data_IF_137436407153
#
_entry.id   IF_137436407153
#
_cell.length_a   1.000
_cell.length_b   1.000
_cell.length_c   1.000
_cell.angle_alpha   90.00
_cell.angle_beta   90.00
_cell.angle_gamma   90.00
#
_symmetry.space_group_name_H-M   'P 1'
#
loop_
_entity.id
_entity.type
_entity.pdbx_description
1 polymer ?
#
# COMPACT_ATOMS: atom_id res chain seq x y z
N UNK A 1 8.43 6.50 39.48
CA UNK A 1 9.76 6.52 37.98
C UNK A 1 9.26 6.05 36.92
N UNK A 2 8.18 5.25 35.90
CA UNK A 2 8.02 3.87 35.41
C UNK A 2 7.20 3.94 34.10
N UNK A 3 7.03 5.23 33.93
CA UNK A 3 5.55 5.50 32.90
C UNK A 3 6.09 5.75 31.58
N UNK A 4 7.08 6.34 31.48
CA UNK A 4 7.88 7.33 30.03
C UNK A 4 8.14 6.94 28.96
N UNK A 5 8.93 5.43 29.16
CA UNK A 5 9.36 4.82 28.18
C UNK A 5 8.82 4.26 27.03
N UNK A 6 7.29 4.59 27.00
CA UNK A 6 6.35 3.55 26.26
C UNK A 6 6.35 4.13 24.92
N UNK A 7 6.59 5.62 24.98
CA UNK A 7 5.68 6.34 23.56
C UNK A 7 6.91 6.60 22.53
N UNK A 8 7.91 6.29 22.57
CA UNK A 8 8.98 7.03 21.84
C UNK A 8 9.29 5.97 20.65
N UNK A 9 8.68 4.65 20.72
CA UNK A 9 8.94 3.55 19.77
C UNK A 9 8.55 3.81 18.18
N UNK A 10 9.21 3.73 16.96
CA UNK A 10 8.86 4.07 16.01
C UNK A 10 8.87 2.17 15.35
N UNK A 11 7.69 1.94 14.68
CA UNK A 11 7.65 1.08 13.44
C UNK A 11 7.07 1.00 12.25
N UNK A 12 7.85 1.05 11.62
CA UNK A 12 7.75 1.14 10.21
C UNK A 12 7.61 -0.11 9.10
N UNK A 13 6.38 -0.04 8.90
CA UNK A 13 5.62 -1.43 8.18
C UNK A 13 5.81 -1.24 6.68
N UNK A 14 6.37 -1.97 5.67
CA UNK A 14 5.88 -2.14 4.62
C UNK A 14 5.22 -3.01 3.81
N UNK A 15 3.89 -3.34 3.21
CA UNK A 15 3.65 -4.19 2.61
C UNK A 15 3.71 -4.12 1.53
N UNK A 16 3.81 -5.02 0.20
CA UNK A 16 3.68 -4.72 -1.21
C UNK A 16 3.30 -6.16 -1.91
N UNK A 17 2.51 -6.28 -2.52
CA UNK A 17 1.89 -7.32 -3.32
C UNK A 17 1.07 -7.06 -4.70
N UNK A 18 0.86 -8.09 -5.34
CA UNK A 18 0.08 -7.93 -6.50
C UNK A 18 -1.53 -7.39 -6.04
N UNK A 19 -1.94 -7.40 -7.22
CA UNK A 19 -3.78 -6.75 -6.95
C UNK A 19 -4.97 -8.16 -6.41
N UNK A 20 -5.58 -7.58 -5.83
CA UNK A 20 -6.10 -9.26 -5.05
C UNK A 20 -5.64 -9.99 -4.85
N UNK A 21 -4.61 -9.66 -3.59
CA UNK A 21 -3.84 -9.84 -3.08
C UNK A 21 -4.13 -10.42 -1.23
N UNK A 22 -5.44 -9.32 -1.09
CA UNK A 22 -5.26 -9.26 0.27
C UNK A 22 -4.59 -8.35 1.16
N UNK A 23 -3.65 -7.30 0.25
CA UNK A 23 -2.90 -7.24 1.11
C UNK A 23 -3.37 -5.48 1.87
N UNK A 24 -4.43 -5.29 1.60
CA UNK A 24 -5.22 -3.93 1.75
C UNK A 24 -5.83 -4.27 3.25
N UNK A 25 -6.20 -5.10 3.13
CA UNK A 25 -6.87 -6.07 4.60
C UNK A 25 -5.97 -6.70 5.92
N UNK A 26 -4.65 -7.15 5.05
CA UNK A 26 -3.53 -6.98 6.19
C UNK A 26 -3.20 -6.43 6.57
N UNK A 27 -2.69 -4.80 5.82
CA UNK A 27 -2.60 -3.49 5.95
C UNK A 27 -3.39 -3.00 6.87
N UNK A 28 -4.62 -2.97 7.07
CA UNK A 28 -6.07 -2.44 7.68
C UNK A 28 -5.87 -2.58 9.37
N UNK A 29 -5.64 -4.21 8.97
CA UNK A 29 -5.83 -5.16 10.38
C UNK A 29 -4.57 -4.82 11.37
N UNK A 30 -3.51 -4.92 10.72
CA UNK A 30 -1.98 -4.76 11.50
C UNK A 30 -2.09 -2.86 12.11
N UNK A 31 -2.68 -1.85 11.21
CA UNK A 31 -2.67 -1.10 11.74
C UNK A 31 -3.23 -0.56 12.26
N UNK A 32 -4.45 -1.03 12.81
CA UNK A 32 -5.27 -0.89 13.76
C UNK A 32 -4.80 -1.57 15.47
N UNK A 33 -4.60 -3.16 14.98
CA UNK A 33 -3.51 -3.92 16.14
C UNK A 33 -2.33 -3.02 16.90
N UNK A 34 -1.82 -2.56 15.96
CA UNK A 34 -0.80 -1.94 16.00
C UNK A 34 -0.62 -0.45 16.30
N UNK A 35 -1.44 0.34 16.21
CA UNK A 35 -1.89 2.01 15.82
C UNK A 35 -1.07 2.52 14.98
N UNK A 36 -0.93 2.02 14.01
CA UNK A 36 -0.11 2.25 12.62
C UNK A 36 -0.31 3.24 12.20
N UNK A 37 -0.41 4.66 11.46
CA UNK A 37 -0.66 5.44 10.36
C UNK A 37 -0.45 4.81 9.29
N UNK A 38 -1.81 4.34 8.50
CA UNK A 38 -1.71 3.63 7.85
C UNK A 38 -2.00 4.45 6.44
N UNK A 39 -0.92 4.38 5.14
CA UNK A 39 -0.93 5.42 3.93
C UNK A 39 -1.18 3.97 2.54
N UNK A 40 -2.17 4.09 1.97
CA UNK A 40 -2.17 3.39 0.68
C UNK A 40 -1.83 4.22 -0.56
N UNK A 41 -0.83 4.07 -1.19
CA UNK A 41 0.09 4.35 -2.19
C UNK A 41 -0.92 4.21 -3.40
N UNK A 42 -1.48 3.24 -3.46
CA UNK A 42 -2.64 3.35 -4.67
C UNK A 42 -3.60 4.20 -4.47
N UNK A 43 -3.93 4.80 -3.42
CA UNK A 43 -5.11 5.56 -3.38
C UNK A 43 -4.33 7.19 -3.61
N UNK A 44 -2.95 7.40 -3.15
CA UNK A 44 -2.33 8.72 -3.53
C UNK A 44 -2.22 9.06 -5.41
N UNK A 45 -2.20 7.45 -5.99
CA UNK A 45 -2.19 7.85 -7.20
C UNK A 45 -3.47 8.01 -8.02
N UNK A 46 -4.92 7.44 -7.27
CA UNK A 46 -5.54 7.98 -7.57
C UNK A 46 -6.23 8.86 -7.70
N UNK A 47 -5.81 10.33 -6.04
CA UNK A 47 -6.09 10.96 -6.17
C UNK A 47 -5.41 12.15 -7.06
N UNK A 48 -4.01 11.62 -7.25
CA UNK A 48 -3.49 12.45 -8.63
C UNK A 48 -4.40 12.18 -9.87
N UNK A 49 -4.85 11.30 -10.07
CA UNK A 49 -5.54 11.10 -11.43
C UNK A 49 -6.76 11.85 -11.32
N UNK A 50 -7.63 11.88 -9.93
CA UNK A 50 -8.55 12.91 -9.26
C UNK A 50 -8.75 14.40 -10.19
N UNK A 51 -7.37 14.65 -9.69
CA UNK A 51 -6.75 16.01 -9.52
C UNK A 51 -6.59 16.70 -10.60
N UNK A 52 -5.96 15.92 -11.80
CA UNK A 52 -5.85 15.86 -12.97
C UNK A 52 -7.17 16.39 -14.03
N UNK A 53 -7.71 15.10 -13.73
CA UNK A 53 -9.22 15.31 -14.52
C UNK A 53 -10.16 16.01 -14.39
N UNK A 54 -9.89 16.40 -12.97
CA UNK A 54 -10.90 17.33 -12.28
C UNK A 54 -11.02 18.91 -13.03
N UNK A 55 -9.53 18.97 -13.30
CA UNK A 55 -8.97 19.72 -13.06
C UNK A 55 -8.27 20.72 -14.58
N UNK A 56 -7.97 19.99 -15.66
CA UNK A 56 -7.53 19.49 -17.05
C UNK A 56 -6.34 20.48 -17.02
N UNK A 57 -5.05 20.24 -16.04
CA UNK A 57 -4.36 21.66 -16.00
C UNK A 57 -3.21 21.40 -17.23
N UNK A 58 -3.22 22.41 -17.80
CA UNK A 58 -2.03 22.40 -19.09
C UNK A 58 -0.85 22.01 -18.88
N UNK A 59 -0.24 21.92 -17.68
CA UNK A 59 1.09 20.97 -16.93
C UNK A 59 0.99 20.50 -15.92
N UNK A 60 0.68 19.19 -15.92
CA UNK A 60 0.19 18.25 -15.26
C UNK A 60 1.31 17.99 -14.08
N UNK A 61 2.57 17.71 -14.09
CA UNK A 61 3.61 18.23 -13.34
C UNK A 61 3.69 18.97 -12.31
N UNK A 62 3.98 20.63 -12.80
CA UNK A 62 4.08 21.49 -11.78
C UNK A 62 2.81 21.59 -11.28
N UNK A 63 1.16 21.45 -11.69
CA UNK A 63 0.30 21.30 -10.78
C UNK A 63 0.14 20.56 -9.80
N UNK A 64 0.70 19.31 -9.94
CA UNK A 64 0.90 18.28 -8.79
C UNK A 64 1.81 18.01 -8.22
N UNK A 65 3.23 18.88 -8.13
CA UNK A 65 3.97 19.21 -7.44
C UNK A 65 3.56 20.27 -6.43
N UNK A 66 2.72 20.96 -7.13
CA UNK A 66 2.14 22.43 -6.28
C UNK A 66 1.24 21.48 -5.10
N UNK A 67 -0.16 20.87 -5.46
CA UNK A 67 -1.02 20.20 -4.64
C UNK A 67 -0.42 19.44 -3.85
N UNK A 68 0.89 18.44 -4.12
CA UNK A 68 1.02 17.41 -3.24
C UNK A 68 2.07 17.95 -1.87
N UNK A 69 2.62 19.33 -2.58
CA UNK A 69 3.85 19.61 -1.31
C UNK A 69 2.73 19.85 -0.51
N UNK A 70 1.67 20.39 0.47
CA UNK A 70 1.54 20.53 1.51
C UNK A 70 0.32 19.95 1.65
N UNK A 71 0.09 18.49 0.99
CA UNK A 71 -1.16 17.50 1.19
C UNK A 71 -0.90 17.11 2.50
N UNK A 72 -2.32 17.22 3.03
CA UNK A 72 -2.48 15.52 4.24
C UNK A 72 -3.26 14.33 3.67
N UNK A 73 -2.74 13.33 4.05
CA UNK A 73 -3.26 12.44 3.46
C UNK A 73 -4.86 11.96 3.99
N UNK A 74 -5.16 12.69 4.81
CA UNK A 74 -6.63 12.42 5.64
C UNK A 74 -7.45 13.62 4.83
N UNK A 75 -7.35 14.55 3.77
CA UNK A 75 -8.05 14.83 2.85
C UNK A 75 -8.77 13.40 1.44
N UNK A 76 -7.98 12.84 1.69
CA UNK A 76 -8.32 12.35 0.25
C UNK A 76 -8.72 10.45 0.93
N UNK A 77 -8.51 9.77 2.05
CA UNK A 77 -8.43 9.21 2.23
C UNK A 77 -9.90 8.21 2.34
N UNK A 78 -10.72 8.98 2.41
CA UNK A 78 -12.49 8.74 2.85
C UNK A 78 -12.88 9.07 1.13
N UNK A 79 -12.37 9.77 0.21
CA UNK A 79 -13.01 10.05 -0.83
C UNK A 79 -13.09 8.72 -2.19
N UNK A 80 -14.43 8.72 -2.63
CA UNK A 80 -14.68 7.69 -2.95
C UNK A 80 -13.65 7.98 -4.52
N UNK A 81 -12.56 7.69 -4.48
CA UNK A 81 -11.97 7.38 -6.00
C UNK A 81 -11.57 5.67 -6.47
N UNK A 82 -12.55 5.12 -6.69
CA UNK A 82 -13.07 3.88 -7.03
C UNK A 82 -13.74 3.88 -8.86
N UNK A 83 -13.76 4.77 -9.09
CA UNK A 83 -14.46 4.89 -10.67
C UNK A 83 -13.67 4.26 -11.41
N UNK A 84 -14.17 3.78 -12.32
CA UNK A 84 -13.49 3.11 -13.56
C UNK A 84 -12.71 4.39 -14.34
N UNK A 85 -13.13 5.50 -14.88
CA UNK A 85 -12.05 6.81 -15.29
C UNK A 85 -10.89 7.01 -14.55
N UNK A 86 -11.22 7.55 -12.86
CA UNK A 86 -9.70 7.59 -12.56
C UNK A 86 -8.85 6.06 -12.45
N UNK A 87 -9.96 4.87 -12.50
CA UNK A 87 -8.65 3.82 -12.17
C UNK A 87 -7.93 3.58 -13.70
N UNK A 88 -8.76 3.70 -14.71
CA UNK A 88 -7.66 3.69 -16.13
C UNK A 88 -6.77 5.08 -16.17
N UNK A 89 -7.01 6.23 -16.02
CA UNK A 89 -6.36 7.09 -16.19
C UNK A 89 -5.02 6.99 -15.19
N UNK A 90 -5.15 6.21 -13.60
CA UNK A 90 -4.48 5.90 -12.88
C UNK A 90 -2.69 5.07 -13.60
N UNK A 91 -3.55 4.09 -14.08
CA UNK A 91 -2.98 2.95 -14.65
C UNK A 91 -2.27 3.74 -16.03
N UNK A 92 -2.58 4.69 -16.38
CA UNK A 92 -1.74 5.59 -17.08
C UNK A 92 -0.60 6.57 -16.94
N UNK A 93 -1.11 7.00 -15.73
CA UNK A 93 0.14 8.49 -14.78
C UNK A 93 1.36 7.14 -14.07
N UNK A 94 0.43 6.09 -13.55
CA UNK A 94 1.33 5.32 -13.02
C UNK A 94 2.97 4.52 -13.60
N UNK A 95 2.98 4.82 -15.15
CA UNK A 95 4.19 4.71 -15.55
C UNK A 95 4.60 5.67 -15.83
N UNK A 96 4.62 7.33 -15.65
CA UNK A 96 5.22 8.49 -15.62
C UNK A 96 5.72 8.68 -14.38
N UNK A 97 7.25 8.32 -14.82
CA UNK A 97 8.54 8.64 -13.99
C UNK A 97 8.13 10.35 -13.14
N UNK A 98 7.98 10.91 -13.37
CA UNK A 98 8.36 12.01 -12.56
C UNK A 98 6.98 12.43 -11.68
N UNK A 99 5.71 11.51 -12.80
CA UNK A 99 4.79 11.82 -11.33
C UNK A 99 5.06 10.97 -10.20
N UNK A 100 5.37 9.85 -10.31
CA UNK A 100 6.05 8.58 -9.51
C UNK A 100 7.06 9.39 -8.34
N UNK A 101 7.96 10.05 -8.81
CA UNK A 101 8.55 10.79 -8.45
C UNK A 101 7.69 11.83 -7.04
N UNK A 102 7.12 12.70 -7.30
CA UNK A 102 6.02 13.32 -6.69
C UNK A 102 5.58 12.51 -5.83
N UNK A 103 4.73 11.53 -5.94
CA UNK A 103 4.07 10.66 -5.04
C UNK A 103 4.99 9.90 -4.33
N UNK A 104 6.07 9.69 -4.20
CA UNK A 104 7.32 9.01 -3.34
C UNK A 104 7.74 10.25 -2.73
N UNK A 105 7.67 11.37 -3.22
CA UNK A 105 8.49 12.41 -2.37
C UNK A 105 7.38 12.48 -1.04
N UNK A 106 5.78 12.22 -1.18
CA UNK A 106 4.80 12.57 -0.62
C UNK A 106 4.74 11.70 1.01
N UNK A 107 5.14 9.94 -0.53
CA UNK A 107 5.28 8.66 0.67
C UNK A 107 6.15 9.38 2.07
N UNK A 108 7.66 9.76 1.37
CA UNK A 108 8.69 9.92 2.24
C UNK A 108 8.27 10.89 3.49
N UNK A 109 7.86 11.64 3.25
CA UNK A 109 7.03 13.21 3.36
C UNK A 109 6.63 12.33 4.91
N UNK A 110 5.22 11.31 4.63
CA UNK A 110 4.63 11.19 5.16
C UNK A 110 5.08 9.84 6.89
N UNK A 111 6.29 9.31 6.28
CA UNK A 111 7.17 7.97 6.63
C UNK A 111 8.02 8.76 7.58
N UNK A 112 8.23 10.10 7.56
CA UNK A 112 9.50 10.88 8.22
C UNK A 112 8.58 11.75 9.62
N UNK A 113 7.35 11.64 9.33
CA UNK A 113 5.98 12.38 10.11
C UNK A 113 5.55 11.61 11.28
N UNK A 114 5.28 10.99 10.78
CA UNK A 114 4.71 9.64 12.08
C UNK A 114 5.86 8.59 12.36
N UNK A 115 5.62 8.50 13.77
CA UNK A 115 7.16 7.25 14.43
C UNK A 115 6.52 5.68 14.36
N UNK A 116 4.89 5.76 13.76
CA UNK A 116 4.64 3.99 13.98
C UNK A 116 3.65 4.45 12.55
N UNK A 117 4.11 3.67 11.36
CA UNK A 117 3.24 3.62 10.22
C UNK A 117 3.32 2.01 9.66
N UNK A 118 2.14 2.32 8.40
CA UNK A 118 2.20 1.04 7.45
C UNK A 118 1.99 1.78 6.12
N UNK A 119 2.83 1.53 5.20
CA UNK A 119 3.14 1.90 3.97
C UNK A 119 2.36 0.75 3.18
N UNK A 120 1.05 0.69 1.90
CA UNK A 120 0.72 -0.64 1.50
C UNK A 120 1.36 0.10 0.10
N UNK A 121 1.58 -0.78 -0.82
CA UNK A 121 1.77 -0.62 -2.45
C UNK A 121 1.91 -1.45 -3.28
N UNK A 122 3.02 -1.26 -4.17
CA UNK A 122 3.64 -2.28 -5.23
C UNK A 122 5.13 -2.45 -5.40
N UNK A 123 5.89 -1.02 -4.70
CA UNK A 123 7.42 -0.75 -4.60
C UNK A 123 7.42 -0.33 -3.50
N UNK A 124 6.95 -0.30 -2.13
CA UNK A 124 6.89 0.23 -0.98
C UNK A 124 8.56 -0.32 -0.22
N UNK A 125 8.28 -1.44 -0.04
CA UNK A 125 9.78 -1.97 0.69
C UNK A 125 10.80 -1.58 -0.32
N UNK A 126 11.02 -1.87 -1.69
CA UNK A 126 11.87 -2.09 -2.72
C UNK A 126 12.33 -0.36 -3.38
N UNK A 127 11.26 0.40 -3.32
CA UNK A 127 11.79 1.69 -3.48
C UNK A 127 11.32 3.48 -2.77
N UNK A 128 10.26 2.90 -2.07
CA UNK A 128 10.02 3.85 -0.58
C UNK A 128 10.73 4.40 0.27
N UNK A 129 10.61 2.75 1.06
CA UNK A 129 11.00 2.82 2.32
C UNK A 129 12.61 2.13 2.87
N UNK A 130 13.09 1.73 1.52
CA UNK A 130 14.67 0.69 1.19
C UNK A 130 16.08 1.96 1.99
N UNK A 131 15.80 2.60 2.18
CA UNK A 131 17.01 3.70 2.59
C UNK A 131 16.85 4.70 3.48
N UNK A 132 16.11 5.67 3.59
CA UNK A 132 15.73 7.07 4.67
C UNK A 132 14.42 7.16 4.12
N UNK A 133 13.55 7.05 4.89
CA UNK A 133 13.52 6.23 6.37
C UNK A 133 13.70 4.34 6.03
N UNK A 134 14.11 3.89 6.38
CA UNK A 134 13.93 2.10 6.09
C UNK A 134 12.52 1.90 6.45
N UNK A 135 12.05 0.37 6.16
CA UNK A 135 11.20 -0.53 6.85
C UNK A 135 11.75 -1.00 8.06
N UNK A 136 11.10 -1.44 9.07
CA UNK A 136 11.80 -2.51 10.11
C UNK A 136 11.42 -3.44 9.75
N UNK A 137 9.90 -3.82 9.66
CA UNK A 137 9.71 -5.45 8.63
C UNK A 137 8.61 -5.00 7.32
N UNK A 138 8.82 -5.80 6.39
CA UNK A 138 8.61 -5.66 4.68
C UNK A 138 7.76 -7.26 5.19
N UNK A 139 6.74 -6.53 4.48
CA UNK A 139 5.38 -8.01 3.54
C UNK A 139 5.48 -7.98 2.53
N UNK A 140 5.50 -9.36 1.90
CA UNK A 140 4.88 -9.53 -0.10
C UNK A 140 3.54 -10.39 0.49
N UNK A 141 2.90 -10.08 -0.03
CA UNK A 141 1.58 -10.71 -0.21
C UNK A 141 1.44 -10.92 -1.74
N UNK A 142 1.46 -12.62 -1.52
CA UNK A 142 0.89 -13.49 -2.87
C UNK A 142 -0.22 -14.35 -2.65
N UNK A 143 -1.12 -14.33 -4.05
CA UNK A 143 -2.23 -15.06 -4.23
C UNK A 143 -2.36 -16.02 -5.40
N UNK A 144 -3.04 -16.70 -5.53
CA UNK A 144 -3.18 -17.48 -6.22
C UNK A 144 -4.05 -16.42 -7.52
N UNK A 145 -3.93 -16.53 -8.60
CA UNK A 145 -4.84 -15.64 -9.89
C UNK A 145 -6.43 -15.59 -9.89
N UNK A 146 -6.78 -16.93 -9.75
CA UNK A 146 -8.05 -17.01 -9.42
C UNK A 146 -8.70 -17.01 -8.28
N UNK A 147 -8.13 -17.27 -7.05
CA UNK A 147 -8.73 -17.01 -6.11
C UNK A 147 -8.52 -15.52 -5.47
N UNK A 148 -7.56 -14.37 -6.07
CA UNK A 148 -7.67 -13.23 -6.51
C UNK A 148 -8.85 -12.86 -7.12
N UNK A 149 -9.35 -13.42 -8.52
CA UNK A 149 -10.27 -13.09 -9.51
C UNK A 149 -11.78 -12.99 -8.71
N UNK A 150 -11.61 -14.01 -8.14
CA UNK A 150 -12.84 -14.72 -7.39
C UNK A 150 -13.16 -13.87 -6.30
N UNK A 151 -12.31 -13.13 -5.54
CA UNK A 151 -12.38 -12.72 -4.69
C UNK A 151 -12.80 -10.77 -5.11
N UNK A 152 -12.51 -10.55 -6.29
CA UNK A 152 -12.74 -9.44 -6.48
C UNK A 152 -13.92 -9.36 -7.52
N UNK A 153 -14.33 -10.53 -7.85
CA UNK A 153 -15.78 -10.42 -8.82
C UNK A 153 -16.47 -10.29 -8.10
N UNK A 154 -16.64 -11.44 -6.50
CA UNK A 154 -17.52 -11.05 -5.57
C UNK A 154 -17.91 -9.10 -5.39
N UNK A 155 -16.54 -9.33 -5.03
CA UNK A 155 -16.51 -7.57 -4.30
C UNK A 155 -17.46 -6.80 -5.55
N UNK A 156 -17.62 -7.15 -6.84
CA UNK A 156 -18.01 -6.04 -7.82
C UNK A 156 -19.73 -6.45 -7.86
N UNK A 157 -19.98 -7.86 -7.66
CA UNK A 157 -21.15 -8.16 -8.10
C UNK A 157 -21.92 -7.47 -6.89
N UNK A 158 -21.34 -7.43 -5.09
CA UNK A 158 -22.04 -6.50 -4.33
C UNK A 158 -22.40 -5.65 -4.90
N UNK A 159 -21.21 -4.72 -5.83
CA UNK A 159 -21.51 -3.51 -6.37
C UNK A 159 -22.84 -3.01 -7.51
N UNK A 160 -23.58 -4.12 -7.93
CA UNK A 160 -24.28 -4.56 -8.90
C UNK A 160 -24.01 -3.98 -10.36
N UNK A 161 -22.74 -4.79 -10.55
CA UNK A 161 -22.09 -4.61 -11.95
C UNK A 161 -21.87 -5.78 -12.64
N UNK A 162 -22.81 -5.31 -13.92
CA UNK A 162 -22.83 -6.70 -15.01
C UNK A 162 -21.08 -6.66 -15.13
N UNK A 163 -20.46 -7.50 -14.48
CA UNK A 163 -19.34 -8.18 -15.41
C UNK A 163 -19.26 -9.48 -14.87
N UNK A 164 -18.24 -10.18 -15.76
CA UNK A 164 -18.09 -11.62 -15.60
C UNK A 164 -16.99 -12.46 -14.99
N UNK A 165 -16.53 -12.87 -14.39
CA UNK A 165 -15.22 -13.65 -13.92
C UNK A 165 -13.91 -13.74 -14.79
N UNK A 166 -14.61 -14.14 -16.02
CA UNK A 166 -13.41 -13.87 -17.07
C UNK A 166 -12.98 -12.80 -17.53
N UNK A 167 -13.46 -11.69 -17.62
CA UNK A 167 -13.20 -10.00 -17.46
C UNK A 167 -12.46 -10.02 -16.58
N UNK A 168 -13.29 -9.96 -15.15
CA UNK A 168 -12.07 -9.62 -13.88
C UNK A 168 -10.76 -10.19 -13.86
N UNK A 169 -10.50 -11.43 -13.72
CA UNK A 169 -9.30 -12.14 -14.20
C UNK A 169 -8.72 -11.58 -15.45
N UNK A 170 -8.60 -11.56 -16.82
CA UNK A 170 -8.44 -10.77 -17.50
C UNK A 170 -7.77 -9.51 -16.94
N UNK A 171 -8.34 -8.83 -16.81
CA UNK A 171 -8.18 -7.23 -16.36
C UNK A 171 -7.09 -7.50 -14.71
N UNK A 172 -7.51 -8.25 -14.07
CA UNK A 172 -6.35 -8.43 -13.04
C UNK A 172 -5.13 -8.77 -13.54
N UNK A 173 -4.92 -9.85 -14.24
CA UNK A 173 -3.36 -10.24 -14.92
C UNK A 173 -3.02 -9.26 -15.78
N UNK A 174 -3.37 -8.81 -16.60
CA UNK A 174 -2.99 -7.32 -17.57
C UNK A 174 -2.58 -6.31 -16.36
N UNK A 175 -3.24 -6.04 -15.23
CA UNK A 175 -2.19 -5.14 -14.32
C UNK A 175 -1.66 -5.92 -13.75
N UNK A 176 -1.05 -6.91 -12.99
CA UNK A 176 -0.69 -7.53 -12.18
C UNK A 176 0.80 -7.91 -13.47
N UNK A 177 0.73 -7.80 -14.44
CA UNK A 177 1.39 -7.99 -15.70
C UNK A 177 2.62 -6.68 -16.35
N UNK A 178 1.64 -5.57 -16.17
CA UNK A 178 1.90 -4.43 -16.04
C UNK A 178 2.67 -3.81 -14.89
N UNK A 179 2.04 -3.69 -13.38
CA UNK A 179 3.10 -3.76 -12.28
C UNK A 179 4.40 -4.60 -12.16
N UNK A 180 4.72 -5.51 -12.94
CA UNK A 180 5.91 -6.26 -12.77
C UNK A 180 6.59 -5.99 -13.83
N UNK A 181 6.29 -5.73 -14.93
CA UNK A 181 7.11 -5.31 -16.30
C UNK A 181 7.22 -3.82 -16.31
N UNK A 182 7.15 -2.83 -15.58
CA UNK A 182 6.70 -1.17 -15.70
C UNK A 182 8.08 -1.14 -16.03
N UNK A 183 8.97 -0.09 -16.39
CA UNK A 183 10.56 0.34 -16.51
C UNK A 183 10.88 0.91 -15.14
N UNK A 184 9.84 2.04 -14.45
CA UNK A 184 9.99 2.38 -13.09
C UNK A 184 9.22 1.53 -12.05
N UNK A 185 9.88 1.17 -10.73
CA UNK A 185 9.80 0.72 -10.16
C UNK A 185 8.71 -0.61 -9.74
N UNK A 186 9.50 -1.39 -10.79
CA UNK A 186 8.77 -2.69 -10.79
C UNK A 186 8.23 -3.25 -9.66
N UNK A 187 7.21 -4.23 -9.50
CA UNK A 187 6.63 -4.67 -8.62
C UNK A 187 7.48 -5.99 -8.22
N UNK A 188 8.56 -5.75 -7.63
CA UNK A 188 9.75 -6.83 -7.36
C UNK A 188 9.55 -7.37 -5.62
N UNK A 189 9.68 -8.44 -4.91
CA UNK A 189 9.72 -8.45 -3.56
C UNK A 189 11.15 -8.09 -3.32
N UNK A 190 10.87 -7.40 -1.92
CA UNK A 190 12.17 -7.13 -1.43
C UNK A 190 13.38 -8.01 -0.90
N UNK A 191 14.58 -8.58 -0.76
CA UNK A 191 14.93 -9.50 -0.31
C UNK A 191 14.41 -9.98 0.62
N UNK A 192 14.75 -9.08 1.78
CA UNK A 192 14.58 -9.29 3.36
C UNK A 192 12.87 -9.52 3.53
N UNK A 193 12.12 -9.29 2.54
CA UNK A 193 10.52 -9.16 2.68
C UNK A 193 9.84 -11.09 3.15
N UNK A 194 8.89 -10.93 4.09
CA UNK A 194 8.45 -12.05 4.42
C UNK A 194 6.94 -12.50 3.60
N UNK A 195 6.88 -13.52 2.91
CA UNK A 195 6.22 -13.75 2.28
C UNK A 195 4.53 -14.04 2.77
N UNK A 196 4.08 -13.85 2.32
CA UNK A 196 1.92 -13.77 3.07
C UNK A 196 1.18 -14.20 2.08
N UNK A 197 1.08 -15.49 2.20
CA UNK A 197 0.29 -16.14 1.14
C UNK A 197 -1.48 -16.57 1.67
N UNK A 198 -2.02 -15.37 0.77
CA UNK A 198 -3.78 -15.77 1.05
C UNK A 198 -4.46 -16.64 0.50
N UNK A 199 -3.83 -17.43 -0.49
CA UNK A 199 -4.25 -17.90 -0.77
C UNK A 199 -4.41 -19.68 -0.20
N UNK A 200 -3.34 -19.30 0.70
CA UNK A 200 -3.59 -20.86 2.18
C UNK A 200 -3.70 -20.26 3.06
N UNK A 201 -3.44 -19.04 3.72
CA UNK A 201 -3.81 -18.46 4.66
C UNK A 201 -5.18 -17.81 5.27
N UNK A 202 -5.72 -18.48 6.21
CA UNK A 202 -6.97 -17.64 6.67
C UNK A 202 -6.54 -15.91 7.05
N UNK A 203 -8.01 -15.53 7.11
CA UNK A 203 -7.37 -13.73 7.61
C UNK A 203 -6.72 -13.78 8.93
N UNK A 204 -7.47 -14.57 10.15
CA UNK A 204 -6.86 -15.32 11.55
C UNK A 204 -5.23 -15.10 11.35
N UNK A 205 -5.10 -16.27 10.30
CA UNK A 205 -3.57 -16.81 10.00
C UNK A 205 -2.94 -15.86 9.45
N UNK A 206 -3.14 -15.30 8.70
CA UNK A 206 -2.56 -13.97 7.65
C UNK A 206 -1.79 -12.94 9.02
N UNK A 207 -2.58 -12.48 9.75
CA UNK A 207 -2.72 -11.47 11.10
C UNK A 207 -1.48 -12.23 12.23
N UNK A 208 -1.76 -13.45 12.49
CA UNK A 208 -1.14 -14.11 13.89
C UNK A 208 0.62 -14.13 12.95
N UNK A 209 0.72 -14.40 11.83
CA UNK A 209 1.88 -14.88 11.10
C UNK A 209 3.12 -13.18 11.00
N UNK A 210 1.80 -12.33 10.73
CA UNK A 210 2.49 -10.69 10.88
C UNK A 210 2.47 -10.30 12.14
N UNK A 211 1.86 -10.66 12.81
CA UNK A 211 2.44 -10.14 13.92
C UNK A 211 3.41 -10.63 15.04
N UNK A 212 3.46 -11.93 14.78
CA UNK A 212 4.67 -12.94 15.04
C UNK A 212 6.14 -12.36 14.30
N UNK A 213 6.23 -11.44 13.34
CA UNK A 213 7.12 -11.01 12.55
C UNK A 213 7.43 -9.75 12.95
N UNK A 214 5.97 -8.78 13.29
CA UNK A 214 6.13 -7.50 13.71
C UNK A 214 7.09 -7.92 15.35
N UNK A 215 6.71 -8.42 16.12
CA UNK A 215 7.00 -8.85 17.35
C UNK A 215 8.64 -8.85 17.73
N UNK A 216 9.19 -10.03 16.71
CA UNK A 216 10.43 -10.31 16.78
C UNK A 216 10.76 -9.15 16.43
N UNK A 217 10.89 -8.81 15.28
CA UNK A 217 11.65 -7.29 15.37
C UNK A 217 11.83 -6.29 16.13
N UNK A 218 10.54 -5.77 16.66
CA UNK A 218 10.52 -4.96 18.16
C UNK A 218 11.03 -5.23 19.05
N UNK A 219 11.72 -6.80 19.27
CA UNK A 219 12.01 -7.53 20.33
C UNK A 219 13.62 -7.17 20.55
N UNK A 220 13.70 -7.48 18.73
CA UNK A 220 15.37 -7.24 18.43
C UNK A 220 15.83 -5.77 18.81
N UNK A 221 14.74 -4.85 18.27
CA UNK A 221 14.89 -3.30 18.03
C UNK A 221 14.89 -2.77 19.51
N UNK A 222 14.91 -3.23 20.18
CA UNK A 222 13.94 -2.66 21.97
C UNK A 222 14.11 -3.47 22.93
N UNK A 223 14.59 -4.77 23.40
CA UNK A 223 14.35 -5.84 24.30
C UNK A 223 13.25 -6.50 24.29
N UNK A 224 13.14 -7.44 25.46
CA UNK A 224 12.10 -8.33 26.04
C UNK A 224 11.32 -7.63 26.39
N UNK A 225 11.10 -6.61 27.29
CA UNK A 225 10.31 -5.48 27.86
C UNK A 225 9.29 -5.28 27.22
N UNK A 226 8.42 -6.17 25.97
CA UNK A 226 7.25 -5.53 25.55
C UNK A 226 6.00 -5.58 25.77
N UNK A 227 5.19 -5.28 26.54
CA UNK A 227 3.96 -5.69 26.56
C UNK A 227 3.36 -4.84 25.41
N UNK A 228 2.56 -5.90 24.48
CA UNK A 228 1.69 -5.11 23.08
C UNK A 228 1.01 -5.39 23.26
N UNK A 229 0.02 -4.03 24.09
CA UNK A 229 -1.41 -4.17 24.72
C UNK A 229 -2.06 -3.36 23.17
#
# INVERSE_FOLDING_TARGET
>A
MKLKKVNNRTLIVAIDGSGGSGKSLGAKLISKKYKLNLLNSGLCYRFASFLILKNNPKNKISFLKKKFKNLNYKHFEDLNLHTQKISDYTALIAKQKKIRQIIKNFQKKFARKYKKIAIEGRDTASKILNKNPRYDVAFFFKCNLNIAAHRRWKDLKTLNKQITFREVKKSLKKRNSLDMKRRFSPLIRAKDSIIIRTDVLSKKATITKMSKEIEKKLILKYGRNIKTR
#
